data_IF_623960062602
#
_entry.id   IF_623960062602
#
_cell.length_a   1.000
_cell.length_b   1.000
_cell.length_c   1.000
_cell.angle_alpha   90.00
_cell.angle_beta   90.00
_cell.angle_gamma   90.00
#
_symmetry.space_group_name_H-M   'P 1'
#
loop_
_entity.id
_entity.type
_entity.pdbx_description
1 polymer ?
#
# COMPACT_ATOMS: atom_id res chain seq x y z
N UNK A 1 15.24 5.54 -11.64
CA UNK A 1 13.99 6.11 -11.09
C UNK A 1 13.12 6.24 -11.72
N UNK A 2 13.39 6.70 -13.57
CA UNK A 2 12.60 7.10 -14.66
C UNK A 2 11.20 6.03 -14.75
N UNK A 3 12.42 4.53 -15.09
CA UNK A 3 11.45 3.53 -15.05
C UNK A 3 9.79 3.01 -14.15
N UNK A 4 10.30 2.78 -13.07
CA UNK A 4 9.03 3.01 -12.34
C UNK A 4 7.78 3.53 -12.62
N UNK A 5 8.08 4.99 -12.84
CA UNK A 5 6.93 6.40 -12.80
C UNK A 5 6.39 5.44 -14.14
N UNK A 6 6.73 4.92 -15.14
CA UNK A 6 6.17 4.10 -16.35
C UNK A 6 5.55 3.07 -16.13
N UNK A 7 5.77 2.13 -15.48
CA UNK A 7 5.30 1.12 -14.99
C UNK A 7 4.13 0.98 -13.70
N UNK A 8 4.09 2.14 -13.54
CA UNK A 8 2.76 2.56 -12.65
C UNK A 8 1.99 2.66 -13.36
N UNK A 9 2.22 3.45 -14.00
CA UNK A 9 1.03 4.26 -15.18
C UNK A 9 0.26 3.29 -15.81
N UNK A 10 1.44 2.29 -16.26
CA UNK A 10 0.42 1.18 -17.24
C UNK A 10 -0.02 0.14 -16.38
N UNK A 11 0.26 0.48 -14.82
CA UNK A 11 -1.00 -1.08 -13.86
C UNK A 11 -2.30 -0.24 -13.74
N UNK A 12 -3.43 -1.22 -14.10
CA UNK A 12 -4.58 -0.78 -13.89
C UNK A 12 -4.86 -0.21 -12.47
N UNK A 13 -5.77 0.44 -12.38
CA UNK A 13 -6.38 1.40 -11.35
C UNK A 13 -6.88 0.94 -10.25
N UNK A 14 -7.63 -0.53 -10.12
CA UNK A 14 -7.50 -1.25 -9.27
C UNK A 14 -5.97 -1.83 -8.10
N UNK A 15 -5.44 -2.26 -8.67
CA UNK A 15 -3.85 -2.67 -8.74
C UNK A 15 -3.64 -1.80 -8.24
N UNK A 16 -2.94 -0.35 -8.62
CA UNK A 16 -2.37 0.57 -8.07
C UNK A 16 -3.54 1.41 -6.68
N UNK A 17 -4.89 1.10 -6.31
CA UNK A 17 -5.42 1.07 -5.29
C UNK A 17 -4.97 0.22 -4.05
N UNK A 18 -5.05 -1.12 -4.69
CA UNK A 18 -4.46 -2.33 -4.03
C UNK A 18 -3.07 -1.83 -3.18
N UNK A 19 -2.11 -1.44 -3.92
CA UNK A 19 -0.94 -0.70 -3.60
C UNK A 19 -0.56 -0.04 -2.82
N UNK A 20 -1.68 0.98 -2.62
CA UNK A 20 -1.62 2.20 -2.08
C UNK A 20 -2.11 2.02 -0.64
N UNK A 21 -3.23 0.84 -1.02
CA UNK A 21 -3.52 0.40 0.87
C UNK A 21 -2.65 0.06 1.26
N UNK A 22 -1.67 -1.09 1.19
CA UNK A 22 -0.47 -2.05 1.41
C UNK A 22 0.79 -0.67 1.89
N UNK A 23 0.92 0.16 0.84
CA UNK A 23 2.43 1.07 1.43
C UNK A 23 1.82 2.01 2.86
N UNK A 24 -0.02 2.01 2.85
CA UNK A 24 -0.40 3.24 3.87
C UNK A 24 -0.35 2.40 5.01
N UNK A 25 -0.59 0.86 4.78
CA UNK A 25 -0.76 -0.06 6.25
C UNK A 25 1.27 -0.20 6.53
N UNK A 26 2.33 -0.03 5.23
CA UNK A 26 3.48 -0.42 5.88
C UNK A 26 4.05 0.80 6.62
N UNK A 27 3.21 1.56 5.82
CA UNK A 27 3.64 3.22 6.88
C UNK A 27 3.42 3.35 8.04
N UNK A 28 2.47 3.04 8.54
CA UNK A 28 1.80 2.47 10.16
C UNK A 28 3.03 2.00 10.62
N UNK A 29 2.89 0.82 10.35
CA UNK A 29 4.27 0.07 10.59
C UNK A 29 5.64 0.33 10.72
N UNK A 30 6.10 0.89 10.04
CA UNK A 30 7.11 2.06 10.06
C UNK A 30 7.46 3.18 11.45
N UNK A 31 6.10 4.11 11.24
CA UNK A 31 6.17 5.05 12.03
C UNK A 31 5.64 4.13 14.09
N UNK A 32 5.37 2.78 13.60
CA UNK A 32 5.04 1.83 15.23
C UNK A 32 6.55 1.50 15.13
N UNK A 33 7.48 0.84 14.31
CA UNK A 33 8.42 0.47 14.84
C UNK A 33 9.58 1.62 15.40
N UNK A 34 9.55 3.02 14.46
CA UNK A 34 10.58 3.87 14.70
C UNK A 34 9.80 4.42 16.12
N UNK A 35 8.62 4.85 16.61
CA UNK A 35 8.18 5.23 17.79
C UNK A 35 8.73 3.51 18.91
N UNK A 36 9.35 2.13 18.72
CA UNK A 36 9.68 1.67 19.58
C UNK A 36 11.22 1.36 19.48
N UNK A 37 11.81 2.28 18.82
CA UNK A 37 13.53 2.56 18.47
C UNK A 37 13.74 1.51 17.92
N UNK A 38 12.91 0.41 16.92
CA UNK A 38 13.55 -1.04 16.51
C UNK A 38 13.66 -0.91 14.94
N UNK A 39 13.26 0.70 14.25
CA UNK A 39 13.22 0.70 13.02
C UNK A 39 15.11 1.09 12.55
N UNK A 40 15.57 -0.07 11.80
CA UNK A 40 16.98 -0.07 11.34
C UNK A 40 16.94 0.77 10.07
N UNK A 41 16.35 1.58 9.67
CA UNK A 41 16.63 2.46 8.28
C UNK A 41 15.53 3.76 8.00
N UNK A 42 15.18 4.72 9.05
CA UNK A 42 14.42 6.06 8.39
C UNK A 42 13.87 6.03 7.15
N UNK A 43 15.32 5.91 6.18
CA UNK A 43 15.01 6.61 4.94
C UNK A 43 13.61 5.63 3.73
N UNK A 44 13.22 4.27 4.74
CA UNK A 44 12.19 3.20 4.10
C UNK A 44 11.22 4.47 4.33
N UNK A 45 10.77 4.84 5.31
CA UNK A 45 9.54 5.64 5.35
C UNK A 45 9.67 7.09 4.63
N UNK A 46 10.46 7.71 4.16
CA UNK A 46 10.73 8.42 3.20
C UNK A 46 10.42 8.13 1.29
N UNK A 47 10.78 6.68 1.49
CA UNK A 47 10.94 6.47 0.26
C UNK A 47 8.98 5.50 0.27
N UNK A 48 8.79 5.28 0.95
CA UNK A 48 7.04 4.68 1.11
C UNK A 48 6.43 6.02 0.87
N UNK A 49 6.37 7.03 1.83
CA UNK A 49 5.89 8.43 1.29
C UNK A 49 5.94 8.75 -0.03
N UNK A 50 6.71 8.74 -0.86
CA UNK A 50 7.62 9.06 -2.15
C UNK A 50 6.60 8.47 -3.21
N UNK A 51 6.37 7.13 -2.50
CA UNK A 51 5.46 5.70 -3.73
C UNK A 51 4.26 6.59 -3.35
N UNK A 52 3.71 6.55 -2.12
CA UNK A 52 2.25 7.40 -2.05
C UNK A 52 1.72 8.48 -2.78
N UNK A 53 2.82 8.81 -2.65
CA UNK A 53 2.75 10.49 -3.21
C UNK A 53 2.69 9.97 -5.21
N UNK A 54 3.47 9.20 -5.65
CA UNK A 54 3.44 9.36 -6.96
C UNK A 54 2.21 8.46 -7.44
N UNK A 55 1.55 7.19 -6.94
CA UNK A 55 0.45 6.92 -6.82
C UNK A 55 -0.56 7.62 -6.76
N UNK A 56 -0.90 8.56 -5.71
CA UNK A 56 -2.13 9.69 -5.65
C UNK A 56 -1.97 10.71 -6.51
N UNK A 57 -0.95 10.74 -7.69
CA UNK A 57 -0.83 11.71 -8.14
C UNK A 57 -1.32 11.08 -9.53
N UNK A 58 -1.14 9.74 -9.84
CA UNK A 58 -1.40 8.76 -10.80
C UNK A 58 -2.88 8.57 -10.89
N UNK A 59 -3.63 8.03 -9.55
CA UNK A 59 -4.98 7.99 -9.70
C UNK A 59 -5.85 9.60 -9.86
N UNK A 60 -5.08 10.51 -9.09
CA UNK A 60 -6.02 11.56 -9.85
C UNK A 60 -5.31 12.44 -10.87
N UNK A 61 -4.38 12.40 -11.79
CA UNK A 61 -4.70 11.94 -13.36
C UNK A 61 -5.57 11.63 -14.07
N UNK A 62 -5.71 10.20 -13.85
CA UNK A 62 -6.97 9.78 -13.89
C UNK A 62 -7.89 9.84 -13.77
N UNK A 63 -8.74 10.82 -12.76
CA UNK A 63 -9.58 11.40 -12.67
C UNK A 63 -10.56 9.92 -10.98
N UNK A 64 -9.56 9.44 -10.53
CA UNK A 64 -9.97 8.34 -9.66
C UNK A 64 -9.48 9.19 -8.17
N UNK A 65 -10.26 8.36 -7.18
CA UNK A 65 -10.14 8.96 -6.13
C UNK A 65 -9.88 7.71 -5.12
N UNK A 66 -9.50 7.98 -4.04
CA UNK A 66 -9.04 6.51 -2.67
C UNK A 66 -10.27 7.42 -1.37
N UNK A 67 -11.01 6.43 -1.99
CA UNK A 67 -12.24 6.45 -0.99
C UNK A 67 -12.04 5.57 0.42
N UNK A 68 -13.24 6.50 1.24
CA UNK A 68 -12.81 5.30 3.02
C UNK A 68 -13.82 3.90 2.35
N UNK A 69 -14.51 4.09 1.57
CA UNK A 69 -15.04 2.45 0.05
C UNK A 69 -14.08 1.90 0.27
N UNK A 70 -13.19 2.11 -0.30
CA UNK A 70 -12.12 1.24 -1.16
C UNK A 70 -11.27 0.77 0.47
N UNK A 71 -10.93 1.94 1.22
CA UNK A 71 -10.69 1.10 2.48
C UNK A 71 -11.12 -0.02 3.38
N UNK A 72 -12.39 0.30 2.58
CA UNK A 72 -13.02 -1.36 3.85
C UNK A 72 -13.05 -2.32 3.29
N UNK A 73 -12.83 -2.00 1.70
CA UNK A 73 -12.95 -3.22 0.91
C UNK A 73 -11.63 -4.23 0.28
N UNK A 74 -10.25 -3.35 0.65
CA UNK A 74 -9.24 -3.97 0.84
C UNK A 74 -9.05 -4.34 2.00
N UNK A 75 -9.54 -4.02 3.64
CA UNK A 75 -9.39 -4.60 4.34
C UNK A 75 -9.66 -5.95 4.65
N UNK A 76 -11.40 -6.13 4.30
CA UNK A 76 -11.69 -6.99 3.98
C UNK A 76 -11.02 -8.04 3.16
N UNK A 77 -10.43 -7.93 2.31
CA UNK A 77 -9.77 -9.03 1.16
C UNK A 77 -8.72 -9.23 1.91
N UNK A 78 -7.92 -8.38 2.69
CA UNK A 78 -6.86 -8.50 3.48
C UNK A 78 -7.14 -9.90 4.42
N UNK A 79 -8.03 -9.58 5.21
CA UNK A 79 -8.85 -10.29 6.11
C UNK A 79 -9.60 -11.76 5.59
N UNK A 80 -9.74 -12.03 4.59
CA UNK A 80 -10.24 -13.10 3.64
C UNK A 80 -9.15 -13.88 3.56
N UNK A 81 -8.13 -13.31 2.99
CA UNK A 81 -6.86 -13.96 2.33
C UNK A 81 -6.07 -14.54 3.76
N UNK A 82 -6.13 -14.23 4.91
CA UNK A 82 -5.11 -14.32 6.10
C UNK A 82 -6.05 -15.48 6.57
N UNK A 83 -7.55 -15.10 6.66
CA UNK A 83 -8.44 -16.60 6.90
C UNK A 83 -7.72 -18.03 6.05
N UNK A 84 -7.93 -17.68 4.53
CA UNK A 84 -7.85 -18.72 3.80
C UNK A 84 -6.47 -19.03 3.86
N UNK A 85 -4.91 -18.13 4.13
CA UNK A 85 -4.03 -19.23 4.70
C UNK A 85 -4.20 -19.97 6.09
N UNK A 86 -4.75 -19.09 6.74
CA UNK A 86 -4.76 -20.09 8.27
C UNK A 86 -5.48 -21.55 8.22
N UNK A 87 -6.36 -21.42 7.10
CA UNK A 87 -7.48 -22.83 6.59
C UNK A 87 -6.24 -23.63 6.21
N UNK A 88 -5.38 -22.80 5.50
CA UNK A 88 -4.57 -23.81 4.72
C UNK A 88 -2.92 -24.69 5.51
N UNK A 89 -3.09 -23.73 6.57
CA UNK A 89 -1.90 -24.11 7.43
C UNK A 89 -2.29 -24.93 8.37
N UNK A 90 -3.33 -24.86 8.76
CA UNK A 90 -4.22 -25.94 9.58
C UNK A 90 -4.66 -27.44 9.10
N UNK A 91 -4.38 -27.73 7.63
CA UNK A 91 -4.72 -29.10 7.06
C UNK A 91 -3.67 -29.57 6.64
#
# INVERSE_FOLDING_TARGET
MASETKELRATETEKLKKLLFDLKVRLVEYRFQLSQGSLKNTNLIKGTKRMIARILTILHERKESFSNRDLAHYMKLADAEERSKLARKNR
#
